data_IF_636907885938
#
_entry.id   IF_636907885938
#
_cell.length_a   1.000
_cell.length_b   1.000
_cell.length_c   1.000
_cell.angle_alpha   90.00
_cell.angle_beta   90.00
_cell.angle_gamma   90.00
#
_symmetry.space_group_name_H-M   'P 1'
#
loop_
_entity.id
_entity.type
_entity.pdbx_description
1 polymer ?
#
# COMPACT_ATOMS: atom_id res chain seq x y z
N UNK A 1 38.27 18.75 -8.96
CA UNK A 1 37.94 19.03 -9.45
C UNK A 1 36.17 19.44 -9.19
N UNK A 2 35.89 20.53 -8.89
CA UNK A 2 34.24 20.95 -8.06
C UNK A 2 33.05 20.07 -9.03
N UNK A 3 32.47 19.34 -8.80
CA UNK A 3 31.28 18.98 -9.14
C UNK A 3 30.44 20.54 -9.54
N UNK A 4 30.75 21.18 -9.57
CA UNK A 4 29.81 22.67 -9.31
C UNK A 4 28.87 22.43 -11.11
N UNK A 5 29.90 21.89 -12.28
CA UNK A 5 29.43 22.00 -13.45
C UNK A 5 28.77 21.33 -14.15
N UNK A 6 28.02 19.82 -13.57
CA UNK A 6 27.35 19.08 -13.81
C UNK A 6 25.95 19.65 -13.87
N UNK A 7 25.39 19.83 -14.59
CA UNK A 7 23.16 20.25 -14.34
C UNK A 7 23.02 19.03 -14.12
N UNK A 8 22.33 19.83 -12.79
CA UNK A 8 21.18 18.54 -12.29
C UNK A 8 20.42 17.73 -13.55
N UNK A 9 20.02 18.62 -14.53
CA UNK A 9 19.20 17.59 -15.70
C UNK A 9 20.60 17.41 -16.91
N UNK A 10 21.26 16.69 -16.73
CA UNK A 10 21.66 16.03 -17.71
C UNK A 10 21.04 15.83 -18.97
N UNK A 11 21.87 15.40 -20.26
CA UNK A 11 21.03 14.51 -21.36
C UNK A 11 20.68 12.83 -20.80
N UNK A 12 21.80 12.73 -20.75
CA UNK A 12 22.03 11.04 -19.81
C UNK A 12 21.33 11.03 -18.87
N UNK A 13 20.85 11.90 -17.90
CA UNK A 13 19.82 11.74 -16.66
C UNK A 13 18.28 12.11 -17.50
N UNK A 14 18.32 12.71 -18.68
CA UNK A 14 16.81 12.67 -19.34
C UNK A 14 16.66 11.67 -19.75
N UNK A 15 17.46 11.01 -20.49
CA UNK A 15 17.09 9.89 -21.47
C UNK A 15 17.05 8.77 -20.53
N UNK A 16 17.71 8.23 -19.18
CA UNK A 16 17.37 7.44 -18.34
C UNK A 16 16.38 7.38 -17.82
N UNK A 17 15.25 8.68 -17.21
CA UNK A 17 14.37 8.76 -16.74
C UNK A 17 13.27 8.79 -18.12
N UNK A 18 13.58 9.12 -19.07
CA UNK A 18 12.45 8.72 -20.42
C UNK A 18 12.49 7.25 -20.42
N UNK A 19 13.35 6.13 -20.41
CA UNK A 19 13.23 4.87 -20.47
C UNK A 19 13.20 4.12 -19.20
N UNK A 20 12.97 5.00 -18.31
CA UNK A 20 12.59 4.00 -16.49
C UNK A 20 11.15 3.94 -16.44
N UNK A 21 10.69 2.66 -16.18
CA UNK A 21 9.57 1.85 -16.24
C UNK A 21 9.31 1.31 -14.78
N UNK A 22 9.09 1.97 -13.87
CA UNK A 22 9.53 1.21 -12.69
C UNK A 22 8.18 -0.30 -12.45
N UNK A 23 7.57 -0.07 -13.11
CA UNK A 23 6.57 -1.23 -13.19
C UNK A 23 7.01 -2.45 -13.72
N UNK A 24 8.10 -2.10 -14.33
CA UNK A 24 8.67 -3.12 -15.40
C UNK A 24 10.17 -3.93 -14.80
N UNK A 25 10.76 -2.88 -13.48
CA UNK A 25 11.89 -2.77 -13.42
C UNK A 25 12.16 -3.75 -12.02
N UNK A 26 11.19 -4.59 -12.37
CA UNK A 26 11.77 -5.95 -10.86
C UNK A 26 11.43 -7.52 -11.77
N UNK A 27 11.82 -8.22 -11.45
CA UNK A 27 10.90 -9.84 -10.92
C UNK A 27 9.98 -10.49 -10.02
N UNK A 28 8.83 -10.11 -10.66
CA UNK A 28 7.72 -10.82 -9.65
C UNK A 28 7.68 -11.79 -8.89
N UNK A 29 8.02 -11.45 -7.61
CA UNK A 29 7.50 -12.99 -6.65
C UNK A 29 6.34 -13.35 -6.24
N UNK A 30 5.52 -13.29 -6.73
CA UNK A 30 4.06 -14.19 -6.82
C UNK A 30 4.24 -15.47 -6.90
N UNK A 31 3.04 -16.30 -5.89
CA UNK A 31 3.11 -17.12 -5.23
C UNK A 31 1.83 -17.73 -5.97
N UNK A 32 1.33 -19.20 -5.59
CA UNK A 32 0.19 -19.17 -6.14
C UNK A 32 -1.10 -18.62 -5.11
N UNK A 33 -0.94 -18.38 -3.66
CA UNK A 33 -1.70 -17.51 -3.22
C UNK A 33 -1.40 -16.84 -2.27
N UNK A 34 -0.37 -15.79 -2.52
CA UNK A 34 0.08 -14.20 -2.90
C UNK A 34 0.75 -13.44 -3.82
N UNK A 35 0.33 -12.23 -3.85
CA UNK A 35 1.05 -11.09 -4.65
C UNK A 35 2.37 -10.36 -4.78
N UNK A 36 2.90 -10.25 -5.34
CA UNK A 36 4.12 -9.27 -5.03
C UNK A 36 3.54 -7.85 -4.79
N UNK A 37 3.71 -7.03 -3.68
CA UNK A 37 3.45 -5.67 -3.32
C UNK A 37 3.47 -5.18 -4.63
N UNK A 38 5.00 -5.13 -5.38
CA UNK A 38 4.97 -4.45 -6.85
C UNK A 38 4.15 -4.41 -7.84
N UNK A 39 4.03 -6.25 -8.17
CA UNK A 39 2.70 -6.44 -9.46
C UNK A 39 1.63 -5.70 -8.67
N UNK A 40 1.51 -6.22 -7.60
CA UNK A 40 -0.21 -5.28 -7.45
C UNK A 40 -0.24 -4.02 -7.54
N UNK A 41 0.77 -3.09 -6.77
CA UNK A 41 0.81 -1.58 -6.99
C UNK A 41 0.61 -1.50 -8.47
N UNK A 42 1.61 -1.74 -9.73
CA UNK A 42 1.40 -1.75 -10.98
C UNK A 42 -0.03 -2.14 -11.85
N UNK A 43 -0.73 -2.86 -10.87
CA UNK A 43 -1.95 -3.82 -11.50
C UNK A 43 -2.55 -2.61 -10.91
N UNK A 44 -3.09 -2.21 -9.42
CA UNK A 44 -4.30 -0.81 -9.06
C UNK A 44 -3.89 -0.07 -10.00
N UNK A 45 -2.75 0.56 -10.44
CA UNK A 45 -2.36 2.13 -11.16
C UNK A 45 -3.56 1.83 -12.57
N UNK A 46 -3.15 0.92 -13.28
CA UNK A 46 -4.16 0.43 -14.28
C UNK A 46 -5.50 0.05 -13.83
N UNK A 47 -6.40 -0.39 -12.42
CA UNK A 47 -7.84 -0.24 -12.14
C UNK A 47 -8.16 0.51 -11.93
N UNK A 48 -7.73 1.34 -10.94
CA UNK A 48 -7.90 2.51 -9.94
C UNK A 48 -8.15 3.95 -10.58
N UNK A 49 -9.42 4.56 -10.04
CA UNK A 49 -9.96 5.75 -11.01
C UNK A 49 -8.26 6.76 -11.35
N UNK A 50 -8.62 7.31 -11.88
CA UNK A 50 -7.66 8.60 -12.11
C UNK A 50 -7.32 9.91 -10.52
N UNK A 51 -8.90 9.84 -11.25
CA UNK A 51 -9.24 11.43 -9.94
C UNK A 51 -9.64 10.49 -9.05
N UNK A 52 -8.63 10.25 -7.82
CA UNK A 52 -8.58 10.07 -6.80
C UNK A 52 -7.32 10.54 -5.75
N UNK A 53 -8.33 10.23 -4.62
CA UNK A 53 -7.33 10.70 -3.04
C UNK A 53 -6.27 9.45 -3.01
N UNK A 54 -5.03 9.60 -2.33
CA UNK A 54 -4.33 8.33 -2.05
C UNK A 54 -3.98 9.02 -0.38
N UNK A 55 -4.51 7.59 0.23
CA UNK A 55 -3.93 7.62 1.86
C UNK A 55 -3.22 6.69 1.90
N UNK A 56 -1.62 6.42 2.25
CA UNK A 56 -1.10 5.55 3.21
C UNK A 56 -0.80 5.48 4.64
N UNK A 57 -1.18 4.60 5.13
CA UNK A 57 -0.39 4.35 6.55
C UNK A 57 0.94 4.06 6.28
N UNK A 58 1.05 3.64 7.72
CA UNK A 58 3.09 3.20 8.03
C UNK A 58 3.38 1.68 7.63
N UNK A 59 4.34 0.98 6.80
CA UNK A 59 4.71 -0.16 6.89
C UNK A 59 5.42 -0.04 5.67
N UNK A 60 6.01 -2.09 5.79
CA UNK A 60 6.55 -2.09 4.74
C UNK A 60 5.99 -1.90 3.33
N UNK A 61 5.09 -2.12 3.27
CA UNK A 61 3.84 -1.62 2.23
C UNK A 61 4.37 -0.64 1.38
N UNK A 62 4.75 0.64 2.09
CA UNK A 62 5.16 1.85 1.06
C UNK A 62 6.46 1.57 0.45
N UNK A 63 6.52 0.50 0.07
CA UNK A 63 7.87 0.56 -1.57
C UNK A 63 6.53 0.50 -2.59
N UNK A 64 5.18 0.51 -2.52
CA UNK A 64 4.46 0.63 -3.37
C UNK A 64 3.95 1.92 -3.76
N UNK A 65 4.23 2.88 -3.09
CA UNK A 65 3.81 4.90 -3.14
C UNK A 65 4.17 5.06 -4.41
N UNK A 66 5.76 4.53 -5.48
CA UNK A 66 5.75 5.07 -6.35
C UNK A 66 5.11 4.31 -7.49
N UNK A 67 4.19 3.36 -7.62
CA UNK A 67 3.50 2.96 -8.22
C UNK A 67 2.11 3.49 -8.51
N UNK A 68 1.83 3.98 -8.08
CA UNK A 68 0.46 4.78 -7.98
C UNK A 68 0.11 6.18 -7.56
N UNK A 69 -0.16 6.96 -8.94
CA UNK A 69 -0.08 8.32 -9.36
C UNK A 69 -1.52 8.90 -8.71
N UNK A 70 -1.26 10.48 -8.29
CA UNK A 70 -2.44 11.02 -7.92
C UNK A 70 -2.73 12.35 -8.89
N UNK A 71 -3.45 13.28 -8.86
CA UNK A 71 -3.70 14.50 -9.74
C UNK A 71 -3.36 15.24 -9.08
N UNK A 72 -2.64 15.29 -7.89
CA UNK A 72 -1.81 16.60 -7.33
C UNK A 72 -1.64 16.42 -6.09
N UNK A 73 -0.07 16.98 -5.15
CA UNK A 73 0.56 17.27 -3.89
C UNK A 73 -1.06 16.81 -3.35
N UNK A 74 -1.55 17.60 -3.45
CA UNK A 74 -3.27 17.82 -2.51
C UNK A 74 -4.12 16.76 -2.17
N UNK A 75 -3.68 15.73 -3.37
CA UNK A 75 -4.28 14.23 -3.13
C UNK A 75 -3.79 12.88 -2.71
N UNK A 76 -2.57 13.36 -2.05
CA UNK A 76 -1.53 12.71 -1.37
C UNK A 76 -1.82 12.49 -0.28
N UNK A 77 -1.46 11.91 0.87
CA UNK A 77 -1.36 11.84 2.43
C UNK A 77 -0.62 10.80 2.73
N UNK A 78 0.54 10.52 3.50
CA UNK A 78 1.02 9.18 4.57
C UNK A 78 0.94 9.67 5.89
N UNK A 79 0.39 9.03 6.36
CA UNK A 79 0.53 9.00 8.23
C UNK A 79 1.40 7.85 9.00
N UNK A 80 2.79 8.46 8.06
CA UNK A 80 3.85 8.31 8.96
C UNK A 80 4.53 8.45 9.84
N UNK A 81 3.86 9.79 10.84
CA UNK A 81 4.38 10.91 11.86
C UNK A 81 4.89 9.24 13.36
N UNK A 82 5.54 9.50 13.54
CA UNK A 82 6.02 9.08 14.77
C UNK A 82 6.24 7.70 14.44
N UNK A 83 6.05 6.85 13.25
CA UNK A 83 5.99 5.52 12.68
C UNK A 83 5.02 4.74 12.93
N UNK A 84 3.63 5.47 13.50
CA UNK A 84 2.57 5.01 13.98
C UNK A 84 1.83 4.54 12.83
N UNK A 85 1.31 3.61 13.14
CA UNK A 85 0.58 2.67 12.24
C UNK A 85 -1.13 2.36 12.68
N UNK A 86 -1.91 2.07 11.79
CA UNK A 86 -3.54 2.45 12.15
C UNK A 86 -3.90 3.75 12.31
N UNK A 87 -3.24 5.13 12.11
CA UNK A 87 -3.40 6.20 11.70
C UNK A 87 -4.03 6.92 9.99
N UNK A 88 -3.82 5.87 9.67
CA UNK A 88 -4.36 5.94 7.90
C UNK A 88 -5.88 5.89 7.91
N UNK A 89 -6.76 5.12 8.39
CA UNK A 89 -7.92 4.71 8.13
C UNK A 89 -8.69 6.22 9.25
N UNK A 90 -8.54 6.60 10.01
CA UNK A 90 -8.95 7.93 10.07
C UNK A 90 -8.72 8.90 9.50
N UNK A 91 -7.72 9.33 9.19
CA UNK A 91 -7.10 9.71 7.81
C UNK A 91 -7.94 9.52 6.14
N UNK A 92 -8.34 8.77 6.05
CA UNK A 92 -9.08 8.34 4.77
C UNK A 92 -10.19 8.18 5.34
N UNK A 93 -10.83 7.88 6.19
CA UNK A 93 -12.10 8.68 6.87
C UNK A 93 -12.62 10.33 6.50
N UNK A 94 -11.29 11.35 7.08
CA UNK A 94 -11.54 12.45 7.33
C UNK A 94 -11.21 13.22 5.67
N UNK A 95 -10.60 12.39 4.55
CA UNK A 95 -10.44 12.94 3.73
C UNK A 95 -11.86 12.76 2.64
N UNK A 96 -12.20 11.52 3.10
CA UNK A 96 -13.30 10.90 1.65
C UNK A 96 -14.63 11.85 2.30
N UNK A 97 -14.94 11.94 3.31
CA UNK A 97 -15.68 13.10 4.35
C UNK A 97 -15.79 14.39 3.29
N UNK A 98 -14.43 14.79 3.40
CA UNK A 98 -14.04 16.50 2.62
C UNK A 98 -13.96 16.58 1.43
N UNK A 99 -14.25 15.19 0.68
CA UNK A 99 -14.19 15.11 -0.54
C UNK A 99 -15.02 13.82 -1.25
N UNK A 100 -16.35 14.23 -1.26
CA UNK A 100 -17.38 13.31 -1.58
C UNK A 100 -17.49 12.82 -2.68
N UNK A 101 -16.97 13.66 -3.70
CA UNK A 101 -17.06 13.66 -5.12
C UNK A 101 -15.95 13.27 -5.86
N UNK A 102 -15.19 12.54 -4.85
CA UNK A 102 -14.10 12.32 -5.89
C UNK A 102 -13.68 10.50 -4.33
N UNK A 103 -12.89 9.60 -5.23
CA UNK A 103 -13.47 8.09 -4.48
C UNK A 103 -11.41 8.10 -3.49
N UNK A 104 -11.77 8.49 -2.39
CA UNK A 104 -11.04 7.51 -1.44
C UNK A 104 -10.18 6.29 -1.13
N UNK A 105 -8.82 6.02 -1.78
CA UNK A 105 -8.06 4.43 -1.58
C UNK A 105 -7.12 4.77 -0.83
N UNK A 106 -7.49 4.38 0.51
CA UNK A 106 -6.67 3.74 1.52
C UNK A 106 -5.92 2.46 1.33
N UNK A 107 -4.38 2.79 1.58
CA UNK A 107 -3.36 2.02 1.06
C UNK A 107 -3.03 1.37 3.21
N UNK A 108 -3.07 0.13 2.99
CA UNK A 108 -3.24 0.11 5.26
C UNK A 108 -2.20 -1.30 5.27
N UNK A 109 -1.64 -1.56 6.01
CA UNK A 109 -1.47 -2.92 6.43
C UNK A 109 -2.43 -3.96 7.46
N UNK A 110 -2.70 -5.15 7.32
CA UNK A 110 -2.91 -5.91 8.54
C UNK A 110 -2.93 -5.42 9.89
N UNK A 111 -1.33 -4.97 10.24
CA UNK A 111 -1.14 -4.58 11.81
C UNK A 111 -2.19 -3.35 11.78
N UNK A 112 -2.11 -2.76 11.18
CA UNK A 112 -2.56 -1.33 11.23
C UNK A 112 -4.15 -1.35 11.33
N UNK A 113 -4.73 -1.96 10.21
CA UNK A 113 -6.10 -1.96 10.13
C UNK A 113 -6.65 -3.08 11.49
N UNK A 114 -5.87 -3.98 11.85
CA UNK A 114 -6.67 -4.73 12.81
C UNK A 114 -6.99 -3.44 13.78
N UNK A 115 -6.08 -2.33 14.32
CA UNK A 115 -6.28 -1.77 15.35
C UNK A 115 -7.42 -0.69 15.37
N UNK A 116 -7.76 -0.42 13.85
CA UNK A 116 -9.03 0.17 13.33
C UNK A 116 -10.23 -0.12 13.05
N UNK A 117 -10.58 -1.63 13.21
CA UNK A 117 -11.29 -2.34 12.79
C UNK A 117 -12.72 -1.89 12.91
N UNK A 118 -12.80 -1.47 14.04
CA UNK A 118 -14.09 -0.85 14.37
C UNK A 118 -14.68 0.10 13.52
N UNK A 119 -13.53 0.89 12.84
CA UNK A 119 -14.10 2.29 11.81
C UNK A 119 -14.91 1.56 10.59
N UNK A 120 -14.94 0.65 10.22
CA UNK A 120 -15.71 -0.04 9.14
C UNK A 120 -17.06 0.52 9.28
N UNK A 121 -17.38 0.77 10.48
CA UNK A 121 -18.90 0.97 10.66
C UNK A 121 -19.15 2.39 10.24
N UNK A 122 -18.14 3.19 10.99
CA UNK A 122 -18.04 4.99 10.11
C UNK A 122 -17.93 4.84 8.60
N UNK A 123 -17.28 4.17 8.16
CA UNK A 123 -17.50 4.18 6.63
C UNK A 123 -18.67 4.00 6.28
N UNK A 124 -19.57 3.14 6.35
CA UNK A 124 -20.62 2.60 6.04
C UNK A 124 -21.82 3.77 6.18
N UNK A 125 -21.67 3.84 7.88
CA UNK A 125 -23.05 4.40 8.32
C UNK A 125 -22.52 6.01 7.55
N UNK A 126 -21.65 6.49 7.47
CA UNK A 126 -21.16 7.89 6.68
C UNK A 126 -21.20 7.81 4.93
N UNK A 127 -21.53 6.36 4.56
CA UNK A 127 -21.85 6.04 2.88
C UNK A 127 -20.47 6.60 2.45
N UNK A 128 -18.92 6.42 2.50
CA UNK A 128 -17.91 7.40 2.21
C UNK A 128 -17.39 6.75 1.00
N UNK A 129 -16.99 7.59 -0.11
CA UNK A 129 -16.81 6.90 -1.03
C UNK A 129 -14.94 6.60 -0.97
N UNK A 130 -14.97 5.22 -0.30
CA UNK A 130 -13.80 4.93 0.04
C UNK A 130 -13.62 3.28 -0.46
N UNK A 131 -11.79 3.02 -0.68
CA UNK A 131 -11.74 1.89 -1.19
C UNK A 131 -10.47 1.70 -0.04
N UNK A 132 -10.19 0.25 0.58
CA UNK A 132 -9.45 0.28 1.29
C UNK A 132 -8.82 -1.25 0.39
N UNK A 133 -7.34 -0.79 0.34
CA UNK A 133 -6.19 -1.73 -0.02
C UNK A 133 -5.59 -2.23 1.29
N UNK A 134 -5.89 -3.18 1.73
CA UNK A 134 -5.30 -3.77 2.84
C UNK A 134 -3.99 -4.78 2.41
N UNK A 135 -3.08 -4.19 2.65
CA UNK A 135 -1.78 -5.21 2.32
C UNK A 135 -1.61 -5.80 3.52
N UNK A 136 -1.86 -7.30 3.18
CA UNK A 136 -2.66 -8.25 4.08
C UNK A 136 -0.98 -9.49 3.61
N UNK A 137 0.32 -8.94 4.64
CA UNK A 137 1.65 -10.22 4.72
C UNK A 137 1.51 -11.14 5.92
N UNK A 138 0.24 -10.89 6.48
CA UNK A 138 0.06 -11.64 7.82
C UNK A 138 1.41 -11.72 8.75
N UNK A 139 1.80 -10.03 8.87
CA UNK A 139 2.71 -9.40 9.66
C UNK A 139 2.58 -8.33 10.38
N UNK A 140 3.26 -7.61 11.10
CA UNK A 140 4.21 -6.24 11.32
C UNK A 140 5.23 -6.41 10.11
N UNK A 141 4.94 -6.00 9.06
CA UNK A 141 6.01 -6.42 7.51
C UNK A 141 7.25 -5.79 7.99
N UNK A 142 7.68 -4.48 8.51
CA UNK A 142 8.41 -4.29 8.85
C UNK A 142 9.51 -4.39 9.70
N UNK A 143 8.64 -4.89 11.11
CA UNK A 143 9.36 -5.35 12.24
C UNK A 143 9.89 -6.49 11.93
N UNK A 144 9.00 -7.31 11.39
CA UNK A 144 9.16 -9.12 10.50
C UNK A 144 10.94 -9.11 9.78
N UNK A 145 10.89 -8.02 8.94
CA UNK A 145 12.16 -7.70 8.08
C UNK A 145 13.23 -7.02 8.97
N UNK A 146 12.89 -6.25 9.47
CA UNK A 146 14.21 -5.85 10.55
C UNK A 146 14.69 -6.86 11.39
N UNK A 147 13.66 -7.64 12.15
CA UNK A 147 14.27 -8.60 12.62
C UNK A 147 14.78 -10.01 12.69
N UNK A 148 14.64 -10.18 11.35
CA UNK A 148 15.55 -11.26 10.09
C UNK A 148 16.71 -10.70 9.81
N UNK A 149 16.99 -9.00 9.49
CA UNK A 149 18.50 -8.79 9.05
C UNK A 149 19.05 -9.15 10.20
N UNK A 150 18.74 -9.04 11.34
CA UNK A 150 19.49 -8.73 12.76
C UNK A 150 19.72 -10.37 13.61
N UNK A 151 19.03 -11.26 12.73
CA UNK A 151 19.08 -12.92 13.33
C UNK A 151 18.32 -12.80 14.18
N UNK A 152 17.54 -12.18 14.56
CA UNK A 152 16.13 -12.26 15.66
C UNK A 152 15.05 -12.83 15.62
N UNK A 153 14.33 -13.49 16.82
CA UNK A 153 12.84 -14.44 16.52
C UNK A 153 12.00 -13.41 16.05
N UNK A 154 11.61 -14.38 14.73
CA UNK A 154 10.27 -13.30 14.16
C UNK A 154 9.08 -13.43 14.74
N UNK A 155 9.08 -14.83 15.28
CA UNK A 155 7.43 -14.84 16.07
C UNK A 155 6.14 -14.13 16.56
N UNK A 156 6.74 -13.11 17.06
CA UNK A 156 5.59 -12.20 17.96
C UNK A 156 5.44 -10.88 16.77
N UNK A 157 6.46 -11.20 15.20
CA UNK A 157 5.63 -10.66 14.56
C UNK A 157 4.60 -10.85 13.29
N UNK A 158 4.26 -12.19 13.58
CA UNK A 158 3.65 -12.89 12.33
C UNK A 158 2.59 -13.18 13.10
N UNK A 159 1.28 -13.20 12.20
CA UNK A 159 -0.28 -13.39 12.24
C UNK A 159 -0.77 -14.78 11.58
N UNK A 160 -1.85 -15.03 12.15
CA UNK A 160 -2.80 -16.52 11.26
C UNK A 160 -3.37 -15.24 9.71
N UNK A 161 -3.03 -16.50 9.14
CA UNK A 161 -3.49 -15.76 8.02
C UNK A 161 -5.58 -15.67 7.63
N UNK A 162 -5.80 -14.25 8.14
CA UNK A 162 -6.80 -13.87 8.34
C UNK A 162 -7.31 -13.97 7.01
N UNK A 163 -8.99 -13.86 6.49
CA UNK A 163 -9.25 -13.47 5.62
C UNK A 163 -10.64 -12.20 6.05
N UNK A 164 -10.28 -11.13 5.89
CA UNK A 164 -10.86 -9.62 6.00
C UNK A 164 -11.83 -9.60 5.24
N UNK A 165 -11.70 -9.70 4.08
CA UNK A 165 -13.59 -9.63 3.13
C UNK A 165 -14.67 -9.87 3.60
N UNK A 166 -14.65 -11.22 4.50
CA UNK A 166 -15.97 -11.47 4.77
C UNK A 166 -16.22 -10.77 5.86
N UNK A 167 -15.43 -10.15 6.78
CA UNK A 167 -15.59 -9.44 7.47
C UNK A 167 -16.40 -8.09 7.38
N UNK A 168 -15.45 -7.67 6.30
CA UNK A 168 -15.93 -5.76 5.92
C UNK A 168 -17.12 -6.47 5.47
N UNK A 169 -17.38 -7.53 4.56
CA UNK A 169 -18.67 -7.51 4.32
C UNK A 169 -19.79 -7.93 5.21
N UNK A 170 -19.92 -8.16 5.88
CA UNK A 170 -20.69 -8.27 7.31
C UNK A 170 -21.02 -6.79 8.29
N UNK A 171 -19.53 -5.67 7.72
CA UNK A 171 -20.08 -4.42 8.20
C UNK A 171 -20.78 -3.72 7.10
N UNK A 172 -21.06 -4.75 5.76
CA UNK A 172 -21.68 -3.99 4.76
C UNK A 172 -21.03 -2.92 3.73
N UNK A 173 -19.56 -3.39 3.27
CA UNK A 173 -18.79 -3.36 2.51
C UNK A 173 -18.93 -4.20 1.10
N UNK A 174 -18.81 -3.74 0.16
CA UNK A 174 -18.34 -4.52 -0.96
C UNK A 174 -16.85 -5.28 -0.59
N UNK A 175 -16.75 -6.25 -0.88
CA UNK A 175 -15.52 -6.86 -0.39
C UNK A 175 -14.73 -7.98 -1.75
N UNK A 176 -13.56 -8.42 -1.45
CA UNK A 176 -12.95 -9.41 -2.29
C UNK A 176 -11.71 -9.91 -1.78
N UNK A 177 -11.03 -11.09 -1.24
CA UNK A 177 -9.92 -11.41 -1.12
C UNK A 177 -8.74 -11.92 -2.48
N UNK A 178 -7.94 -10.94 -2.61
CA UNK A 178 -6.85 -11.36 -3.81
C UNK A 178 -5.75 -12.12 -3.33
N UNK A 179 -5.54 -12.96 -3.95
CA UNK A 179 -4.48 -13.81 -3.49
C UNK A 179 -3.78 -14.07 -5.29
N UNK A 180 -4.12 -13.58 -6.13
CA UNK A 180 -3.59 -13.64 -7.32
C UNK A 180 -4.05 -12.12 -8.35
N UNK A 181 -3.47 -11.95 -8.83
CA UNK A 181 -3.57 -10.34 -10.03
C UNK A 181 -5.14 -11.17 -11.08
N UNK A 182 -5.14 -12.21 -11.18
CA UNK A 182 -6.44 -12.64 -12.00
C UNK A 182 -7.47 -12.38 -10.92
N UNK A 183 -7.64 -12.52 -9.60
CA UNK A 183 -8.82 -12.14 -8.78
C UNK A 183 -8.72 -10.70 -8.57
N UNK A 184 -7.29 -9.66 -8.83
CA UNK A 184 -7.66 -8.44 -9.02
C UNK A 184 -8.50 -8.07 -10.01
N UNK A 185 -8.14 -8.83 -11.03
CA UNK A 185 -8.98 -8.35 -12.49
C UNK A 185 -10.62 -8.69 -12.54
N UNK A 186 -10.66 -9.46 -11.59
CA UNK A 186 -12.10 -10.21 -11.07
C UNK A 186 -13.08 -9.38 -10.10
N UNK A 187 -11.71 -8.67 -9.40
CA UNK A 187 -12.73 -7.57 -8.55
C UNK A 187 -12.60 -6.08 -9.02
N UNK A 188 -11.97 -5.68 -10.26
CA UNK A 188 -12.06 -4.51 -10.84
C UNK A 188 -13.64 -3.28 -10.96
N UNK A 189 -14.98 -4.54 -11.25
CA UNK A 189 -15.88 -3.81 -11.24
C UNK A 189 -15.91 -3.22 -10.34
N UNK A 190 -15.84 -3.24 -8.73
CA UNK A 190 -15.93 -3.03 -7.65
C UNK A 190 -15.43 -1.45 -7.64
N UNK A 191 -14.09 -1.45 -8.40
CA UNK A 191 -12.89 -0.44 -8.50
C UNK A 191 -13.63 0.74 -9.08
N UNK A 192 -14.44 0.28 -10.22
CA UNK A 192 -14.74 0.98 -11.42
C UNK A 192 -15.90 2.25 -11.36
N UNK A 193 -17.24 1.62 -10.26
CA UNK A 193 -18.54 2.27 -9.87
C UNK A 193 -18.61 1.66 -8.74
N UNK A 194 -18.12 1.60 -7.60
CA UNK A 194 -18.51 1.70 -5.82
C UNK A 194 -19.81 2.07 -5.63
N UNK A 195 -20.59 0.90 -5.20
CA UNK A 195 -22.15 1.16 -4.99
C UNK A 195 -21.82 1.56 -3.19
N UNK A 196 -20.92 2.06 -2.95
CA UNK A 196 -20.21 2.37 -1.28
C UNK A 196 -19.08 2.04 -1.27
N UNK A 197 -18.71 1.92 -0.03
CA UNK A 197 -16.84 1.78 0.48
C UNK A 197 -16.82 0.05 0.14
N UNK A 198 -15.56 0.01 -0.39
CA UNK A 198 -14.75 -0.85 -0.62
C UNK A 198 -13.40 -2.00 0.17
N UNK A 199 -13.58 -3.17 0.01
CA UNK A 199 -12.14 -3.50 0.39
C UNK A 199 -12.04 -4.68 0.22
N UNK A 200 -10.69 -4.42 -0.76
CA UNK A 200 -9.75 -5.24 -1.18
C UNK A 200 -8.41 -6.27 -0.24
N UNK A 201 -8.82 -7.41 0.50
CA UNK A 201 -8.11 -8.21 1.01
C UNK A 201 -7.12 -8.66 0.53
N UNK A 202 -6.21 -8.17 0.11
CA UNK A 202 -5.03 -8.46 -0.78
C UNK A 202 -3.55 -9.43 -0.04
N UNK A 203 -4.03 -10.57 -0.43
CA UNK A 203 -2.69 -11.26 0.34
C UNK A 203 -1.00 -11.28 -0.39
N UNK A 204 -0.34 -10.68 0.57
CA UNK A 204 1.10 -10.27 -0.08
C UNK A 204 2.02 -11.01 0.43
N UNK A 205 3.11 -11.57 -0.55
CA UNK A 205 4.51 -12.22 -0.43
C UNK A 205 5.29 -11.33 0.84
N UNK A 206 4.72 -11.92 1.74
CA UNK A 206 5.85 -11.19 3.11
C UNK A 206 7.73 -11.65 3.03
N UNK A 207 8.13 -12.18 2.04
CA UNK A 207 8.79 -12.83 2.10
C UNK A 207 10.17 -11.08 0.95
N UNK A 208 8.99 -10.03 0.25
CA UNK A 208 9.30 -9.14 -0.20
C UNK A 208 9.51 -7.95 0.67
N UNK A 209 10.44 -7.60 0.59
CA UNK A 209 10.88 -6.12 1.02
C UNK A 209 10.64 -4.88 0.59
N UNK A 210 10.57 -4.15 1.22
CA UNK A 210 10.52 -2.39 0.55
C UNK A 210 11.99 -2.09 0.22
N UNK A 211 12.43 -1.68 -0.64
CA UNK A 211 13.56 -0.97 -0.99
C UNK A 211 14.46 -0.37 0.39
N UNK A 212 13.28 0.44 0.80
CA UNK A 212 13.95 1.51 1.86
C UNK A 212 14.47 0.50 3.24
N UNK A 213 14.26 -0.44 3.23
CA UNK A 213 14.82 -1.46 4.26
C UNK A 213 15.69 -1.59 4.47
N UNK A 214 16.53 -2.44 3.13
CA UNK A 214 17.98 -2.61 2.80
C UNK A 214 18.56 -1.12 3.13
N UNK A 215 18.38 0.10 2.74
CA UNK A 215 19.20 1.55 2.75
C UNK A 215 19.20 1.38 4.54
N UNK A 216 17.85 1.06 5.18
CA UNK A 216 17.93 1.55 6.92
C UNK A 216 18.85 0.91 7.49
N UNK A 217 18.80 -0.62 6.80
CA UNK A 217 20.07 -1.82 7.94
C UNK A 217 21.46 -1.26 7.43
N UNK A 218 21.80 -0.52 6.08
CA UNK A 218 22.77 -0.23 5.70
C UNK A 218 23.79 1.10 6.74
N UNK A 219 23.05 2.05 6.27
CA UNK A 219 22.80 3.07 7.07
C UNK A 219 23.15 2.78 9.09
N UNK A 220 22.59 1.85 9.75
CA UNK A 220 22.90 1.57 10.90
C UNK A 220 24.27 0.40 10.64
N UNK A 221 24.85 -0.17 10.25
CA UNK A 221 25.51 -0.76 9.92
C UNK A 221 27.70 0.24 9.67
N UNK A 222 26.99 0.86 8.84
CA UNK A 222 27.72 1.94 8.88
C UNK A 222 28.36 3.00 9.37
N UNK A 223 27.68 2.97 10.82
CA UNK A 223 27.85 3.73 11.84
C UNK A 223 28.89 3.06 13.11
N UNK A 224 28.53 1.85 13.04
CA UNK A 224 30.28 0.51 14.05
C UNK A 224 31.04 0.32 13.08
#
# INVERSE_FOLDING_TARGET
GSNADRPFRSDETLRFLAGFDIARDFEPANTPRTVDPRALGAALEELLPKQRNLVYDAGNFLGIVPYLSVPGPDHFKLTSDFASIGMGFGTALGVAKARPDETTILIVGDGGFLMTLGELETAVREDLPLVIVLMNDCAYGAELHFLKMRDLPVAKSVFPDVDYAPIAEAFGFQAATIRTLDDLKKAAPLLSKPEGPVLLDCKLNAAVAAPFMSEFHEFETRKH
#
